data_IF_369585858217
#
_entry.id   IF_369585858217
#
_cell.length_a   1.000
_cell.length_b   1.000
_cell.length_c   1.000
_cell.angle_alpha   90.00
_cell.angle_beta   90.00
_cell.angle_gamma   90.00
#
_symmetry.space_group_name_H-M   'P 1'
#
loop_
_entity.id
_entity.type
_entity.pdbx_description
1 polymer ?
#
# COMPACT_ATOMS: atom_id res chain seq x y z
N UNK A 1 -6.99 -6.66 9.14
CA UNK A 1 -7.75 -7.29 8.09
C UNK A 1 -8.20 -5.71 7.17
N UNK A 2 -8.26 -5.81 6.28
CA UNK A 2 -7.96 -4.97 5.25
C UNK A 2 -10.12 -5.10 4.93
N UNK A 3 -10.73 -3.72 5.32
CA UNK A 3 -11.83 -3.74 5.08
C UNK A 3 -12.52 -3.77 3.71
N UNK A 4 -11.97 -4.64 3.02
CA UNK A 4 -12.84 -4.63 1.10
C UNK A 4 -13.84 -5.86 1.51
N UNK A 5 -14.91 -5.24 0.29
CA UNK A 5 -15.68 -6.18 -0.58
C UNK A 5 -15.27 -7.42 -0.54
N UNK A 6 -14.12 -7.11 -1.41
CA UNK A 6 -13.67 -8.31 -2.44
C UNK A 6 -12.17 -8.20 -2.40
N UNK A 7 -11.27 -9.17 -3.38
CA UNK A 7 -10.07 -9.37 -2.83
C UNK A 7 -9.39 -8.31 -4.15
N UNK A 8 -7.95 -7.58 -3.89
CA UNK A 8 -7.79 -6.62 -4.12
C UNK A 8 -6.61 -6.59 -4.26
N UNK A 9 -5.30 -6.16 -5.72
CA UNK A 9 -4.05 -5.99 -5.16
C UNK A 9 -3.82 -4.33 -5.26
N UNK A 10 -2.51 -4.52 -5.00
CA UNK A 10 -1.55 -3.42 -4.32
C UNK A 10 -0.97 -2.71 -5.72
N UNK A 11 -1.21 -1.31 -6.35
CA UNK A 11 -0.51 -1.47 -7.40
C UNK A 11 0.88 -1.14 -6.55
N UNK A 12 2.27 -1.10 -7.08
CA UNK A 12 3.17 -0.46 -6.38
C UNK A 12 4.00 0.54 -7.50
N UNK A 13 3.81 0.31 -8.46
CA UNK A 13 4.31 1.07 -9.85
C UNK A 13 4.11 2.93 -9.70
N UNK A 14 2.66 2.73 -9.24
CA UNK A 14 2.27 3.72 -9.00
C UNK A 14 1.79 4.54 -8.17
N UNK A 15 2.72 4.94 -6.95
CA UNK A 15 3.20 5.39 -6.01
C UNK A 15 2.92 6.62 -5.55
N UNK A 16 2.75 7.64 -4.86
CA UNK A 16 1.98 9.04 -5.36
C UNK A 16 2.13 9.62 -3.57
N UNK A 17 2.98 10.86 -3.39
CA UNK A 17 2.33 11.74 -2.67
C UNK A 17 1.41 12.54 -2.34
N UNK A 18 0.51 12.38 -1.16
CA UNK A 18 -0.39 12.98 -1.13
C UNK A 18 -0.77 14.14 -0.04
N UNK A 19 -1.62 15.13 0.06
CA UNK A 19 -1.54 15.51 1.30
C UNK A 19 -2.52 15.24 2.08
N UNK A 20 -2.49 15.48 3.11
CA UNK A 20 -3.35 14.57 4.61
C UNK A 20 -4.77 15.11 4.14
N UNK A 21 -4.83 16.14 3.67
CA UNK A 21 -6.55 16.79 3.87
C UNK A 21 -7.24 15.91 2.72
N UNK A 22 -6.79 15.52 1.94
CA UNK A 22 -7.47 14.16 0.71
C UNK A 22 -7.73 13.02 1.61
N UNK A 23 -7.41 12.56 2.54
CA UNK A 23 -7.48 11.49 3.78
C UNK A 23 -9.11 11.39 4.24
N UNK A 24 -10.05 10.95 3.60
CA UNK A 24 -11.22 11.24 4.02
C UNK A 24 -11.70 10.29 5.32
N UNK A 25 -11.29 9.10 5.24
CA UNK A 25 -11.47 7.80 6.30
C UNK A 25 -10.33 6.28 6.85
N UNK A 26 -10.68 6.24 7.96
CA UNK A 26 -9.59 4.76 7.83
C UNK A 26 -10.37 3.71 7.68
N UNK A 27 -9.98 3.25 6.43
CA UNK A 27 -11.21 1.90 5.86
C UNK A 27 -10.42 0.22 6.84
N UNK A 28 -8.99 0.17 6.66
CA UNK A 28 -8.88 -0.86 7.74
C UNK A 28 -7.26 -0.86 8.03
N UNK A 29 -6.81 -1.76 8.17
CA UNK A 29 -5.09 -2.39 8.25
C UNK A 29 -4.87 -3.33 7.40
N UNK A 30 -3.85 -2.61 6.78
CA UNK A 30 -3.41 -4.62 6.01
C UNK A 30 -2.34 -5.26 7.06
N UNK A 31 -2.54 -6.92 6.89
CA UNK A 31 -1.64 -7.77 7.59
C UNK A 31 0.28 -7.63 7.76
N UNK A 32 0.49 -7.65 8.46
CA UNK A 32 2.58 -7.76 8.70
C UNK A 32 2.91 -8.16 7.69
N UNK A 33 2.15 -9.12 6.88
CA UNK A 33 2.82 -10.20 5.41
C UNK A 33 3.04 -9.32 4.29
N UNK A 34 1.94 -9.20 3.97
CA UNK A 34 1.91 -7.82 2.94
C UNK A 34 2.68 -6.82 3.24
N UNK A 35 2.67 -6.04 4.19
CA UNK A 35 3.35 -5.11 4.41
C UNK A 35 4.66 -5.16 4.42
N UNK A 36 5.37 -6.20 4.67
CA UNK A 36 6.95 -6.55 4.48
C UNK A 36 7.04 -6.51 2.46
N UNK A 37 5.78 -7.41 1.94
CA UNK A 37 6.08 -7.94 0.44
C UNK A 37 6.06 -6.51 -0.05
N UNK A 38 5.17 -5.34 0.20
CA UNK A 38 4.84 -4.44 -0.36
C UNK A 38 6.10 -3.03 -0.40
N UNK A 39 7.17 -2.79 0.77
CA UNK A 39 8.32 -2.59 1.25
C UNK A 39 9.44 -3.45 0.17
N UNK A 40 9.82 -4.55 0.59
CA UNK A 40 10.57 -5.58 -0.65
C UNK A 40 10.03 -4.53 -2.69
N UNK A 41 9.22 -5.18 -2.52
CA UNK A 41 8.80 -4.53 -3.62
C UNK A 41 8.75 -2.85 -4.36
N UNK A 42 8.61 -2.50 -3.30
CA UNK A 42 8.80 -0.97 -3.23
C UNK A 42 9.98 -0.35 -3.58
N UNK A 43 11.26 -1.36 -2.81
CA UNK A 43 12.64 -0.91 -2.76
C UNK A 43 13.05 -1.65 -4.60
N UNK A 44 12.45 -2.55 -5.40
CA UNK A 44 13.31 -3.55 -6.24
C UNK A 44 12.13 -2.27 -7.43
N UNK A 45 11.08 -1.68 -7.76
CA UNK A 45 10.25 -0.58 -8.21
C UNK A 45 11.28 0.77 -8.17
N UNK A 46 12.00 0.71 -7.00
CA UNK A 46 12.49 2.37 -6.80
C UNK A 46 13.88 2.39 -7.41
N UNK A 47 14.62 1.15 -7.54
CA UNK A 47 16.30 0.95 -7.62
C UNK A 47 16.84 1.12 -6.50
N UNK A 48 16.31 0.81 -5.16
CA UNK A 48 17.19 0.65 -3.57
C UNK A 48 17.51 0.02 -3.39
N UNK A 49 17.89 -1.18 -4.34
CA UNK A 49 19.26 -2.61 -3.69
C UNK A 49 20.04 -2.43 -5.05
#
# INVERSE_FOLDING_TARGET
>A
MANLLENCDIMIDQVRAIDNKRLVKKVGELPQELISQIKENLSIVLDLE
#
